data_IF_167018891246
#
_entry.id   IF_167018891246
#
_cell.length_a   1.000
_cell.length_b   1.000
_cell.length_c   1.000
_cell.angle_alpha   90.00
_cell.angle_beta   90.00
_cell.angle_gamma   90.00
#
_symmetry.space_group_name_H-M   'P 1'
#
loop_
_entity.id
_entity.type
_entity.pdbx_description
1 polymer ?
#
# COMPACT_ATOMS: atom_id res chain seq x y z
N UNK A 1 3.06 -55.34 46.77
CA UNK A 1 3.47 -55.24 47.80
C UNK A 1 3.42 -53.52 47.88
N UNK A 2 2.78 -52.23 48.02
CA UNK A 2 3.16 -50.90 48.15
C UNK A 2 4.13 -50.89 47.35
N UNK A 3 4.51 -49.30 47.16
CA UNK A 3 3.66 -48.24 47.92
C UNK A 3 3.72 -46.72 47.36
N UNK A 4 2.26 -45.93 47.84
CA UNK A 4 1.92 -44.42 47.46
C UNK A 4 3.30 -43.37 47.27
N UNK A 5 3.20 -43.29 45.94
CA UNK A 5 3.80 -41.83 45.86
C UNK A 5 2.96 -40.57 44.94
N UNK A 6 1.94 -40.17 44.98
CA UNK A 6 1.95 -38.98 46.19
C UNK A 6 2.99 -37.68 45.80
N UNK A 7 3.62 -37.34 44.81
CA UNK A 7 3.65 -36.08 43.95
C UNK A 7 3.09 -34.83 44.49
N UNK A 8 3.29 -34.41 45.04
CA UNK A 8 2.70 -32.79 45.87
C UNK A 8 2.47 -31.98 44.57
N UNK A 9 1.33 -31.12 44.56
CA UNK A 9 0.83 -29.76 43.99
C UNK A 9 1.80 -28.59 44.39
N UNK A 10 2.49 -28.59 43.35
CA UNK A 10 3.69 -27.06 43.60
C UNK A 10 2.30 -26.17 42.39
N UNK A 11 1.48 -25.10 42.55
CA UNK A 11 1.02 -24.35 41.26
C UNK A 11 2.47 -23.53 40.41
N UNK A 12 3.04 -23.83 39.86
CA UNK A 12 3.97 -23.43 39.10
C UNK A 12 3.47 -22.08 38.88
N UNK A 13 3.66 -20.82 39.08
CA UNK A 13 3.73 -19.19 38.68
C UNK A 13 3.74 -19.52 37.21
N UNK A 14 2.89 -19.67 36.55
CA UNK A 14 2.70 -19.71 34.84
C UNK A 14 2.88 -17.91 34.61
N UNK A 15 4.04 -17.61 34.66
CA UNK A 15 4.52 -16.28 34.08
C UNK A 15 3.71 -16.12 32.64
N UNK A 16 2.40 -15.48 32.74
CA UNK A 16 1.96 -15.04 31.18
C UNK A 16 2.69 -13.98 30.37
N UNK A 17 2.90 -14.80 29.05
CA UNK A 17 3.61 -14.23 28.27
C UNK A 17 2.96 -12.76 28.14
N UNK A 18 4.16 -12.09 28.33
CA UNK A 18 3.97 -10.40 27.71
C UNK A 18 3.12 -10.25 26.91
N UNK A 19 1.78 -9.78 26.57
CA UNK A 19 1.02 -9.81 24.58
C UNK A 19 2.13 -8.66 24.32
N UNK A 20 2.90 -8.59 24.09
CA UNK A 20 4.11 -7.26 23.01
C UNK A 20 3.37 -8.03 21.44
N UNK A 21 2.21 -7.62 21.14
CA UNK A 21 1.44 -8.44 19.63
C UNK A 21 2.09 -7.06 18.73
N UNK A 22 2.94 -6.34 18.92
CA UNK A 22 4.20 -5.95 18.03
C UNK A 22 5.11 -6.87 17.28
N UNK A 23 4.68 -8.52 17.06
CA UNK A 23 5.22 -9.21 16.63
C UNK A 23 4.36 -10.35 16.13
N UNK A 24 3.61 -10.38 15.35
CA UNK A 24 3.03 -11.25 14.59
C UNK A 24 2.05 -10.98 13.36
N UNK A 25 2.82 -11.23 12.44
CA UNK A 25 2.32 -11.24 10.66
C UNK A 25 0.96 -11.14 10.28
N UNK A 26 0.30 -10.52 10.66
CA UNK A 26 -1.31 -9.91 10.26
C UNK A 26 -0.77 -9.77 9.04
N UNK A 27 -1.56 -10.19 7.93
CA UNK A 27 -1.04 -9.26 6.63
C UNK A 27 -2.31 -8.42 5.88
N UNK A 28 -2.48 -7.54 7.00
CA UNK A 28 -3.65 -6.79 7.09
C UNK A 28 -3.26 -5.34 6.17
N UNK A 29 -3.57 -5.12 5.10
CA UNK A 29 -3.19 -4.23 4.03
C UNK A 29 -3.14 -2.70 4.78
N UNK A 30 -1.83 -2.33 5.51
CA UNK A 30 -1.80 -0.86 5.73
C UNK A 30 -2.57 0.15 4.96
N UNK A 31 -3.65 0.96 5.70
CA UNK A 31 -4.12 2.28 5.02
C UNK A 31 -3.09 3.00 4.54
N UNK A 32 -3.83 4.27 3.85
CA UNK A 32 -3.49 5.49 3.33
C UNK A 32 -3.15 6.11 4.80
N UNK A 33 -1.67 6.72 4.80
CA UNK A 33 -1.52 7.59 5.53
C UNK A 33 -1.08 9.24 5.10
N UNK A 34 -0.73 10.31 5.66
CA UNK A 34 0.15 11.45 5.01
C UNK A 34 0.91 11.43 4.39
N UNK A 35 1.35 10.78 4.26
CA UNK A 35 2.87 10.21 3.52
C UNK A 35 2.37 9.94 2.39
N UNK A 36 1.44 9.21 2.40
CA UNK A 36 1.03 8.72 1.02
C UNK A 36 0.36 9.76 0.49
N UNK A 37 -0.66 10.73 0.85
CA UNK A 37 -1.23 11.95 0.60
C UNK A 37 0.58 13.02 0.09
N UNK A 38 1.37 13.34 0.93
CA UNK A 38 2.54 13.81 0.72
C UNK A 38 2.94 13.70 -0.28
N UNK A 39 3.47 12.32 -0.89
CA UNK A 39 4.15 11.72 -1.47
C UNK A 39 3.14 12.25 -2.90
N UNK A 40 2.43 11.88 -3.64
CA UNK A 40 1.27 12.08 -4.22
C UNK A 40 0.97 13.40 -4.30
N UNK A 41 1.23 14.82 -3.56
CA UNK A 41 1.23 15.81 -3.69
C UNK A 41 2.80 16.28 -4.13
N UNK A 42 3.56 15.64 -3.95
CA UNK A 42 5.22 16.36 -4.59
C UNK A 42 5.32 16.10 -5.74
N UNK A 43 4.93 14.51 -5.99
CA UNK A 43 4.32 13.87 -7.50
C UNK A 43 4.14 15.30 -8.49
N UNK A 44 2.76 15.18 -7.91
CA UNK A 44 1.64 16.35 -9.27
C UNK A 44 2.49 18.03 -8.95
N UNK A 45 3.15 18.27 -8.30
CA UNK A 45 3.93 19.99 -8.13
C UNK A 45 4.71 19.51 -8.71
N UNK A 46 5.55 19.06 -8.93
CA UNK A 46 7.36 18.40 -9.35
C UNK A 46 7.43 17.98 -11.37
N UNK A 47 6.20 17.18 -11.36
CA UNK A 47 6.28 16.73 -13.05
C UNK A 47 5.04 16.93 -13.37
N UNK A 48 5.40 17.15 -15.01
CA UNK A 48 4.71 17.72 -15.68
C UNK A 48 3.78 16.86 -16.84
N UNK A 49 2.29 17.36 -16.98
CA UNK A 49 1.06 16.40 -18.05
C UNK A 49 1.17 14.80 -17.09
N UNK A 50 0.88 15.12 -15.87
CA UNK A 50 0.51 13.79 -15.18
C UNK A 50 -0.99 13.79 -15.36
N UNK A 51 -1.12 12.18 -15.22
CA UNK A 51 -2.57 11.68 -15.13
C UNK A 51 -2.55 10.98 -14.23
N UNK A 52 -3.64 10.96 -13.74
CA UNK A 52 -4.18 9.79 -12.63
C UNK A 52 -4.92 8.31 -13.17
N UNK A 53 -4.69 7.34 -12.58
CA UNK A 53 -5.48 5.99 -12.96
C UNK A 53 -5.89 5.57 -11.59
N UNK A 54 -6.97 5.33 -11.37
CA UNK A 54 -7.42 5.09 -9.89
C UNK A 54 -7.64 3.53 -9.86
N UNK A 55 -6.85 2.91 -9.33
CA UNK A 55 -7.13 1.35 -9.06
C UNK A 55 -8.33 1.04 -8.11
N UNK A 56 -9.65 0.29 -8.23
CA UNK A 56 -10.48 -0.03 -7.13
C UNK A 56 -9.89 -0.85 -5.95
N UNK A 57 -10.43 -1.52 -5.34
CA UNK A 57 -10.23 -2.27 -4.19
C UNK A 57 -10.23 -3.84 -4.58
N UNK A 58 -9.44 -4.31 -4.76
CA UNK A 58 -9.84 -5.89 -5.16
C UNK A 58 -9.22 -7.15 -4.23
N UNK A 59 -9.49 -8.25 -3.87
CA UNK A 59 -9.50 -9.45 -2.49
C UNK A 59 -8.17 -9.10 -2.19
N UNK A 60 -6.81 -8.55 -2.66
CA UNK A 60 -5.68 -8.46 -1.97
C UNK A 60 -5.23 -6.95 -2.33
N UNK A 61 -5.80 -6.36 -2.50
CA UNK A 61 -5.16 -4.75 -2.59
C UNK A 61 -6.44 -3.51 -2.57
N UNK A 62 -5.83 -2.50 -1.20
CA UNK A 62 -6.47 -1.21 -1.36
C UNK A 62 -6.57 -0.57 -2.32
N UNK A 63 -7.83 0.52 -2.32
CA UNK A 63 -7.75 1.45 -3.33
C UNK A 63 -6.55 2.04 -3.77
N UNK A 64 -5.46 2.37 -4.34
CA UNK A 64 -4.62 3.13 -4.98
C UNK A 64 -4.36 3.91 -6.02
N UNK A 65 -3.96 5.11 -6.03
CA UNK A 65 -3.93 6.44 -7.42
C UNK A 65 -2.10 5.87 -7.71
N UNK A 66 -2.21 5.88 -8.71
CA UNK A 66 -1.12 5.81 -9.93
C UNK A 66 -1.24 6.84 -10.47
N UNK A 67 -0.36 7.88 -10.43
CA UNK A 67 0.16 9.13 -11.11
C UNK A 67 1.57 8.80 -11.79
N UNK A 68 1.03 9.09 -13.49
CA UNK A 68 2.02 8.72 -14.45
C UNK A 68 2.26 10.24 -15.19
N UNK A 69 3.34 10.85 -15.04
CA UNK A 69 3.84 11.69 -16.04
C UNK A 69 4.30 11.71 -17.55
N UNK A 70 4.10 13.14 -18.12
CA UNK A 70 4.35 12.93 -19.70
C UNK A 70 5.18 11.65 -20.44
N UNK A 71 6.67 11.32 -19.31
CA UNK A 71 7.59 10.68 -20.22
C UNK A 71 7.47 9.52 -19.86
N UNK A 72 6.38 9.06 -18.67
CA UNK A 72 6.11 7.53 -18.35
C UNK A 72 6.96 7.50 -16.83
N UNK A 73 7.41 8.46 -16.17
CA UNK A 73 7.86 8.46 -14.36
C UNK A 73 6.25 8.04 -14.19
N UNK A 74 6.22 7.76 -12.97
CA UNK A 74 5.23 7.24 -12.36
C UNK A 74 5.63 7.29 -10.55
N UNK A 75 4.82 6.88 -9.99
CA UNK A 75 4.43 6.62 -8.52
C UNK A 75 2.97 5.59 -8.38
N UNK A 76 3.10 4.72 -7.41
CA UNK A 76 1.53 4.62 -7.40
C UNK A 76 1.87 4.46 -5.28
N UNK A 77 0.27 4.95 -4.96
CA UNK A 77 0.10 5.08 -3.00
C UNK A 77 -0.95 4.86 -3.21
N UNK A 78 -1.20 4.30 -1.57
CA UNK A 78 -2.47 4.24 -1.07
C UNK A 78 -3.55 5.20 -1.06
N UNK A 79 -4.82 5.50 -1.10
CA UNK A 79 -5.69 6.04 -0.91
C UNK A 79 -7.14 5.89 -0.05
N UNK A 80 -7.79 6.65 0.84
CA UNK A 80 -9.12 6.46 1.35
C UNK A 80 -10.12 5.90 0.82
N UNK A 81 -10.01 6.30 -0.65
CA UNK A 81 -11.14 5.91 -1.78
C UNK A 81 -11.11 6.43 -2.89
N UNK A 82 -11.98 5.67 -3.73
CA UNK A 82 -12.09 5.82 -5.30
C UNK A 82 -12.40 7.16 -5.60
N UNK A 83 -13.50 7.74 -4.61
CA UNK A 83 -13.98 9.36 -4.40
C UNK A 83 -12.45 10.38 -3.78
N UNK A 84 -12.51 9.97 -3.09
CA UNK A 84 -10.81 10.50 -2.56
C UNK A 84 -9.87 10.94 -3.51
N UNK A 85 -9.62 9.45 -4.34
CA UNK A 85 -8.38 9.83 -5.57
C UNK A 85 -9.09 11.32 -6.60
N UNK A 86 -10.08 10.89 -6.81
CA UNK A 86 -10.75 11.52 -8.42
C UNK A 86 -10.37 12.73 -7.05
N UNK A 87 -11.07 13.51 -5.77
CA UNK A 87 -11.58 14.67 -5.41
C UNK A 87 -9.58 15.45 -5.81
N UNK A 88 -8.83 14.21 -5.08
CA UNK A 88 -7.28 15.09 -4.71
C UNK A 88 -7.06 15.15 -6.35
N UNK A 89 -7.28 14.53 -7.33
CA UNK A 89 -6.53 14.38 -8.90
C UNK A 89 -7.35 16.37 -9.30
N UNK A 90 -8.72 16.34 -8.94
CA UNK A 90 -9.38 17.63 -9.13
C UNK A 90 -8.90 18.16 -8.52
N UNK A 91 -7.99 18.58 -7.38
CA UNK A 91 -8.15 19.70 -6.52
C UNK A 91 -6.39 20.19 -7.22
N UNK A 92 -5.61 18.81 -8.22
CA UNK A 92 -4.47 19.51 -8.56
C UNK A 92 -4.78 19.72 -9.53
N UNK A 93 -5.59 19.66 -10.76
CA UNK A 93 -6.04 19.82 -11.94
C UNK A 93 -5.72 18.82 -12.79
N UNK A 94 -4.95 17.14 -12.29
CA UNK A 94 -4.95 16.04 -13.18
C UNK A 94 -6.07 15.56 -13.47
N UNK A 95 -6.31 15.81 -14.95
CA UNK A 95 -7.47 14.39 -15.11
C UNK A 95 -6.78 13.07 -14.57
N UNK A 96 -8.55 12.26 -14.26
CA UNK A 96 -7.95 11.25 -13.56
C UNK A 96 -8.90 10.14 -13.82
N UNK A 97 -9.04 8.79 -14.21
CA UNK A 97 -9.42 8.04 -14.83
C UNK A 97 -10.07 6.63 -13.88
N UNK A 98 -10.39 5.75 -14.12
CA UNK A 98 -10.65 4.50 -13.77
C UNK A 98 -9.38 3.28 -14.63
N UNK A 99 -8.54 2.90 -13.89
CA UNK A 99 -7.85 2.04 -14.49
C UNK A 99 -8.41 0.90 -14.89
N UNK A 100 -9.19 0.53 -14.47
CA UNK A 100 -9.80 -1.29 -14.49
C UNK A 100 -10.55 -0.75 -15.92
N UNK A 101 -11.25 0.60 -16.45
CA UNK A 101 -11.42 0.78 -17.76
C UNK A 101 -10.62 1.21 -18.89
N UNK A 102 -10.15 2.26 -18.55
CA UNK A 102 -9.04 2.79 -19.58
C UNK A 102 -7.49 1.71 -19.59
N UNK A 103 -7.16 1.46 -19.02
CA UNK A 103 -5.95 0.54 -18.61
C UNK A 103 -4.62 1.18 -18.30
N UNK A 104 -3.47 0.66 -18.03
CA UNK A 104 -2.04 1.57 -17.98
C UNK A 104 -1.64 2.04 -19.03
N UNK A 105 -1.17 3.11 -19.49
CA UNK A 105 -0.51 3.91 -20.67
C UNK A 105 0.68 3.82 -21.38
N UNK A 106 0.33 3.21 -22.20
CA UNK A 106 2.15 3.16 -22.64
C UNK A 106 3.25 3.37 -22.10
N UNK A 107 3.36 5.15 -22.42
CA UNK A 107 4.36 5.38 -21.84
C UNK A 107 5.01 5.00 -20.68
N UNK A 108 3.77 4.67 -19.38
CA UNK A 108 4.51 3.71 -18.18
C UNK A 108 5.41 2.83 -18.43
N UNK A 109 5.12 1.65 -19.66
CA UNK A 109 4.98 0.60 -19.77
C UNK A 109 6.79 1.03 -20.34
N UNK A 110 6.94 1.77 -21.22
CA UNK A 110 8.42 2.33 -21.86
C UNK A 110 9.15 3.05 -21.13
N UNK A 111 8.62 3.54 -20.21
CA UNK A 111 9.48 4.13 -18.86
C UNK A 111 9.56 2.53 -18.61
N UNK A 112 9.33 1.76 -17.45
CA UNK A 112 9.85 0.49 -17.07
C UNK A 112 10.60 -0.19 -18.15
N UNK A 113 10.30 0.00 -19.32
CA UNK A 113 11.15 -0.66 -20.42
C UNK A 113 13.45 -0.43 -20.69
N UNK A 114 13.00 0.97 -20.48
CA UNK A 114 14.05 1.98 -20.14
C UNK A 114 15.12 2.01 -18.74
N UNK A 115 14.17 1.84 -17.75
CA UNK A 115 14.63 1.73 -16.73
C UNK A 115 15.15 -0.07 -16.44
N UNK A 116 14.31 -1.02 -16.68
CA UNK A 116 14.94 -2.07 -16.97
C UNK A 116 16.85 -2.59 -17.85
N UNK A 117 16.49 -1.53 -19.05
CA UNK A 117 18.18 -1.42 -19.68
C UNK A 117 18.70 -0.58 -18.98
N UNK A 118 18.74 0.21 -18.16
CA UNK A 118 19.35 0.97 -16.91
C UNK A 118 20.40 0.34 -16.16
N UNK A 119 19.41 -0.84 -15.71
CA UNK A 119 19.86 -1.56 -14.42
C UNK A 119 21.30 -2.63 -15.11
N UNK A 120 22.28 -2.92 -14.34
CA UNK A 120 22.97 -4.02 -14.95
C UNK A 120 22.47 -4.86 -13.98
#
# INVERSE_FOLDING_TARGET
>A
MSLFDRFRRRPGRMRRPGGDLRGTGSTTVRASDDADEQHLREFVTTRRGVEGFVEPRTAVSDVTLLLVAHDGEWTRRRVPSVKWAHTFANKHQVPSYDAAVVGIPQRMRDYNSRQKKQRP
#
